data_IF_792028524723
#
_entry.id   IF_792028524723
#
_cell.length_a   1.000
_cell.length_b   1.000
_cell.length_c   1.000
_cell.angle_alpha   90.00
_cell.angle_beta   90.00
_cell.angle_gamma   90.00
#
_symmetry.space_group_name_H-M   'P 1'
#
loop_
_entity.id
_entity.type
_entity.pdbx_description
1 polymer ?
#
# COMPACT_ATOMS: atom_id res chain seq x y z
N UNK A 1 -32.36 -11.18 0.48
CA UNK A 1 -32.19 -10.53 -0.61
C UNK A 1 -30.75 -10.32 -1.44
N UNK A 2 -30.14 -10.34 -2.27
CA UNK A 2 -29.56 -10.96 -3.27
C UNK A 2 -28.87 -9.93 -3.99
N UNK A 3 -27.57 -9.11 -3.30
CA UNK A 3 -27.10 -7.58 -4.29
C UNK A 3 -26.39 -8.31 -5.57
N UNK A 4 -26.78 -8.30 -6.44
CA UNK A 4 -25.96 -8.20 -7.79
C UNK A 4 -24.86 -7.29 -7.99
N UNK A 5 -23.91 -7.55 -7.61
CA UNK A 5 -22.77 -6.91 -7.87
C UNK A 5 -22.86 -6.55 -9.32
N UNK A 6 -22.39 -5.15 -10.12
CA UNK A 6 -22.51 -4.96 -11.54
C UNK A 6 -21.27 -5.45 -11.64
N UNK A 7 -21.11 -6.58 -12.51
CA UNK A 7 -20.10 -6.86 -13.16
C UNK A 7 -19.48 -6.22 -14.35
N UNK A 8 -19.08 -5.79 -14.65
CA UNK A 8 -18.32 -4.94 -16.02
C UNK A 8 -17.83 -5.86 -16.59
N UNK A 9 -17.98 -6.46 -18.08
CA UNK A 9 -17.71 -7.47 -18.76
C UNK A 9 -16.28 -7.40 -19.01
N UNK A 10 -15.64 -8.28 -18.60
CA UNK A 10 -14.39 -8.53 -18.56
C UNK A 10 -13.41 -8.28 -16.82
N UNK A 11 -14.25 -7.66 -15.82
CA UNK A 11 -13.36 -7.85 -14.72
C UNK A 11 -13.75 -9.26 -13.90
N UNK A 12 -12.50 -9.42 -13.47
CA UNK A 12 -12.22 -10.76 -13.13
C UNK A 12 -12.94 -10.96 -11.51
N UNK A 13 -13.84 -10.85 -10.68
CA UNK A 13 -14.13 -10.50 -9.57
C UNK A 13 -12.98 -10.37 -8.63
N UNK A 14 -13.05 -9.49 -7.82
CA UNK A 14 -12.10 -8.72 -6.71
C UNK A 14 -12.37 -10.32 -5.49
N UNK A 15 -11.37 -10.67 -5.08
CA UNK A 15 -11.43 -11.43 -4.15
C UNK A 15 -11.74 -10.65 -2.95
N UNK A 16 -12.83 -11.03 -2.50
CA UNK A 16 -13.06 -10.50 -0.84
C UNK A 16 -11.34 -10.32 -0.29
N UNK A 17 -11.32 -8.60 0.74
CA UNK A 17 -10.33 -8.65 0.95
C UNK A 17 -10.13 -9.63 2.13
N UNK A 18 -9.27 -10.18 2.27
CA UNK A 18 -8.77 -11.33 3.09
C UNK A 18 -8.29 -10.60 4.41
N UNK A 19 -8.30 -11.48 5.86
CA UNK A 19 -8.14 -10.77 6.56
C UNK A 19 -6.72 -10.37 7.07
N UNK A 20 -5.98 -11.24 6.31
CA UNK A 20 -4.26 -10.53 5.66
C UNK A 20 -3.81 -9.02 5.38
N UNK A 21 -4.98 -9.03 4.82
CA UNK A 21 -5.23 -7.61 3.26
C UNK A 21 -5.61 -6.58 4.76
N UNK A 22 -6.73 -7.04 5.50
CA UNK A 22 -6.74 -5.96 6.36
C UNK A 22 -5.61 -5.67 7.53
N UNK A 23 -4.81 -6.56 7.65
CA UNK A 23 -3.70 -6.44 8.86
C UNK A 23 -2.88 -5.64 7.70
N UNK A 24 -2.53 -6.01 6.85
CA UNK A 24 -1.26 -4.98 6.16
C UNK A 24 -1.62 -3.51 5.95
N UNK A 25 -2.77 -3.40 5.46
CA UNK A 25 -3.41 -2.08 5.56
C UNK A 25 -3.30 -1.12 6.61
N UNK A 26 -4.25 -1.96 7.66
CA UNK A 26 -3.75 -1.39 8.89
C UNK A 26 -2.45 -1.14 9.50
N UNK A 27 -1.10 -2.09 9.20
CA UNK A 27 -0.06 -1.69 9.46
C UNK A 27 0.06 -0.68 8.67
N UNK A 28 0.35 -0.47 7.36
CA UNK A 28 0.43 1.04 6.96
C UNK A 28 0.11 2.20 7.83
N UNK A 29 -1.00 2.10 8.00
CA UNK A 29 -2.24 3.19 8.60
C UNK A 29 -0.66 3.71 10.36
N UNK A 30 -0.45 2.60 10.48
CA UNK A 30 0.16 2.29 11.87
C UNK A 30 1.67 3.00 11.36
N UNK A 31 2.00 2.57 11.08
CA UNK A 31 3.42 3.14 10.10
C UNK A 31 3.18 4.85 10.30
N UNK A 32 1.95 4.88 9.30
CA UNK A 32 2.07 6.75 8.75
C UNK A 32 1.41 7.15 9.89
N UNK A 33 1.51 6.64 11.11
CA UNK A 33 0.45 7.31 12.54
C UNK A 33 -1.11 7.73 12.53
N UNK A 34 -1.88 6.88 11.35
CA UNK A 34 -3.02 7.42 10.41
C UNK A 34 -4.05 6.37 11.09
N UNK A 35 -5.30 7.28 11.21
CA UNK A 35 -6.40 5.81 11.25
C UNK A 35 -7.21 5.21 9.63
N UNK A 36 -7.03 4.02 9.50
CA UNK A 36 -7.72 3.51 8.96
C UNK A 36 -9.01 2.98 9.10
N UNK A 37 -9.85 4.19 8.38
CA UNK A 37 -11.51 3.88 8.06
C UNK A 37 -12.45 3.45 7.00
N UNK A 38 -13.03 2.26 7.11
CA UNK A 38 -13.86 1.88 6.10
C UNK A 38 -14.89 2.52 5.77
N UNK A 39 -15.03 3.45 6.77
CA UNK A 39 -16.56 4.05 6.66
C UNK A 39 -16.71 5.35 6.61
N UNK A 40 -15.64 6.16 6.58
CA UNK A 40 -16.11 7.44 6.14
C UNK A 40 -16.12 8.50 5.18
N UNK A 41 -16.34 7.58 4.28
CA UNK A 41 -16.95 8.43 2.62
C UNK A 41 -17.20 8.02 1.89
N UNK A 42 -18.43 7.38 1.55
CA UNK A 42 -19.15 6.74 0.53
C UNK A 42 -18.39 8.09 -0.94
N UNK A 43 -16.89 7.57 -1.11
CA UNK A 43 -16.05 8.23 -2.10
C UNK A 43 -16.70 7.36 -3.56
N UNK A 44 -18.28 7.92 -4.04
CA UNK A 44 -17.94 7.21 -5.25
C UNK A 44 -16.78 6.59 -5.88
N UNK A 45 -16.67 5.53 -6.54
CA UNK A 45 -15.72 5.42 -7.28
C UNK A 45 -14.07 4.32 -6.26
N UNK A 46 -14.12 4.07 -5.26
CA UNK A 46 -13.84 3.38 -4.08
C UNK A 46 -14.15 1.60 -4.47
N UNK A 47 -12.60 1.01 -4.83
CA UNK A 47 -13.38 -0.38 -4.56
C UNK A 47 -13.41 -1.13 -3.75
N UNK A 48 -14.47 -2.30 -3.75
CA UNK A 48 -14.49 -3.33 -2.32
C UNK A 48 -12.78 -3.64 -1.49
N UNK A 49 -12.53 -3.72 -0.44
CA UNK A 49 -11.36 -3.83 0.05
C UNK A 49 -10.79 -2.76 0.18
N UNK A 50 -10.51 -1.64 -0.53
CA UNK A 50 -9.84 -0.29 -0.44
C UNK A 50 -10.26 -0.01 1.33
N UNK A 51 -8.95 0.63 1.87
CA UNK A 51 -9.48 1.71 3.05
C UNK A 51 -8.70 3.12 2.44
N UNK A 52 -9.41 4.10 3.26
CA UNK A 52 -9.20 5.66 3.25
C UNK A 52 -8.42 5.85 4.13
N UNK A 53 -7.13 6.21 4.09
CA UNK A 53 -6.27 7.05 5.51
C UNK A 53 -6.63 8.39 5.45
N UNK A 54 -7.49 9.35 6.54
CA UNK A 54 -8.34 10.23 6.23
C UNK A 54 -6.74 11.69 6.69
N UNK A 55 -5.91 10.97 6.82
CA UNK A 55 -4.55 11.44 7.00
C UNK A 55 -3.49 10.86 6.97
N UNK A 56 -3.19 10.08 5.48
CA UNK A 56 -2.57 11.92 4.93
C UNK A 56 -3.90 12.18 3.63
N UNK A 57 -5.09 11.39 3.11
CA UNK A 57 -5.79 11.33 2.32
C UNK A 57 -5.38 10.54 1.01
N UNK A 58 -5.18 9.07 1.67
CA UNK A 58 -4.64 8.15 0.55
C UNK A 58 -5.33 7.07 0.65
N UNK A 59 -5.49 6.41 -0.49
CA UNK A 59 -6.61 5.17 -0.24
C UNK A 59 -5.47 3.99 -0.45
N UNK A 60 -5.46 3.09 0.01
CA UNK A 60 -5.01 1.74 -0.10
C UNK A 60 -5.21 0.34 0.32
N UNK A 61 -5.15 -0.29 -0.48
CA UNK A 61 -5.59 -1.85 -0.81
C UNK A 61 -4.32 -2.75 -0.07
N UNK A 62 -4.84 -3.89 -0.30
CA UNK A 62 -3.65 -5.10 0.17
C UNK A 62 -4.21 -6.29 -1.27
N UNK A 63 -3.28 -6.86 -1.26
CA UNK A 63 -4.16 -8.19 -2.26
C UNK A 63 -2.37 -9.28 -2.24
N UNK A 64 -3.48 -10.78 -1.85
CA UNK A 64 -2.28 -12.07 -2.01
C UNK A 64 -1.63 -12.50 -3.32
N UNK A 65 -1.98 -11.06 -3.92
CA UNK A 65 -1.18 -11.85 -5.57
C UNK A 65 0.16 -10.57 -5.46
N UNK A 66 1.08 -11.69 -6.00
CA UNK A 66 2.39 -10.91 -6.48
C UNK A 66 2.64 -10.25 -7.43
N UNK A 67 1.62 -10.84 -8.94
CA UNK A 67 1.78 -9.81 -10.08
C UNK A 67 0.63 -9.28 -9.90
N UNK A 68 1.55 -7.70 -10.65
CA UNK A 68 0.96 -6.09 -10.21
C UNK A 68 -0.50 -6.68 -11.26
N UNK A 69 -1.42 -7.15 -10.97
CA UNK A 69 -2.86 -7.15 -11.14
C UNK A 69 -2.82 -5.94 -10.34
N UNK A 70 -4.37 -5.24 -11.07
CA UNK A 70 -5.12 -4.27 -10.71
C UNK A 70 -4.32 -2.43 -11.13
N UNK A 71 -3.97 -2.81 -12.20
CA UNK A 71 -3.64 -1.61 -12.27
C UNK A 71 -4.45 -0.31 -12.92
N UNK A 72 -5.44 -0.87 -13.86
CA UNK A 72 -6.71 -0.42 -14.45
C UNK A 72 -7.63 0.16 -13.20
N UNK A 73 -8.12 -0.37 -12.08
CA UNK A 73 -8.08 -0.46 -10.76
C UNK A 73 -8.17 0.77 -10.22
N UNK A 74 -6.40 0.82 -10.15
CA UNK A 74 -5.46 1.73 -9.38
C UNK A 74 -6.12 2.91 -10.31
N UNK A 75 -5.71 3.11 -11.49
CA UNK A 75 -5.89 3.89 -12.56
C UNK A 75 -7.41 4.63 -12.14
N UNK A 76 -8.44 4.53 -12.22
CA UNK A 76 -9.84 4.50 -11.97
C UNK A 76 -10.19 4.75 -10.81
N UNK A 77 -9.83 4.26 -9.70
CA UNK A 77 -9.61 5.00 -8.34
C UNK A 77 -8.71 6.43 -8.24
N UNK A 78 -7.82 6.46 -8.59
CA UNK A 78 -6.99 7.58 -8.48
C UNK A 78 -7.70 8.83 -9.43
N UNK A 79 -8.01 8.53 -10.33
CA UNK A 79 -9.26 9.20 -11.37
C UNK A 79 -10.16 9.74 -10.53
N UNK A 80 -11.28 9.09 -10.40
CA UNK A 80 -11.94 9.34 -9.84
C UNK A 80 -12.74 10.11 -8.34
N UNK A 81 -11.15 9.13 -7.78
CA UNK A 81 -11.05 10.49 -6.21
C UNK A 81 -10.55 11.28 -5.91
N UNK A 82 -9.72 11.67 -6.85
CA UNK A 82 -8.32 12.62 -6.86
C UNK A 82 -7.44 12.40 -5.84
N UNK A 83 -7.42 10.97 -5.25
CA UNK A 83 -5.93 10.92 -4.10
C UNK A 83 -5.43 9.87 -4.31
N UNK A 84 -4.20 9.54 -3.95
CA UNK A 84 -3.04 8.73 -4.09
C UNK A 84 -4.05 7.19 -3.94
N UNK A 85 -3.38 6.12 -4.96
CA UNK A 85 -3.78 4.84 -4.46
C UNK A 85 -2.45 4.32 -4.21
N UNK A 86 -2.58 3.30 -3.09
CA UNK A 86 -1.22 2.43 -2.90
C UNK A 86 -1.91 0.99 -2.85
N UNK A 87 -0.94 0.04 -4.25
CA UNK A 87 -1.43 -1.69 -3.70
C UNK A 87 -0.77 -1.89 -3.11
N UNK A 88 -0.62 -2.70 -2.12
CA UNK A 88 0.16 -3.56 -1.17
C UNK A 88 0.15 -5.20 -1.57
N UNK A 89 1.03 -5.55 -2.37
CA UNK A 89 1.35 -6.82 -2.84
C UNK A 89 1.71 -7.97 -2.20
N UNK A 90 1.18 -8.54 -1.21
CA UNK A 90 2.28 -10.07 -0.81
C UNK A 90 2.06 -11.01 -0.79
N UNK A 91 3.45 -12.02 -0.76
CA UNK A 91 3.28 -13.24 -0.99
C UNK A 91 2.02 -13.81 -0.36
N UNK A 92 1.26 -14.87 -1.11
CA UNK A 92 0.32 -15.69 -0.07
C UNK A 92 1.36 -16.87 1.05
N UNK A 93 2.42 -17.07 0.66
CA UNK A 93 3.42 -17.60 1.68
C UNK A 93 3.38 -16.54 2.76
N UNK A 94 2.82 -16.90 4.08
CA UNK A 94 2.81 -16.29 5.14
C UNK A 94 4.00 -16.25 6.11
N UNK A 95 5.33 -17.14 5.40
CA UNK A 95 6.55 -16.94 6.67
C UNK A 95 7.15 -16.28 5.30
N UNK A 96 7.00 -15.38 4.39
CA UNK A 96 7.55 -14.60 3.30
C UNK A 96 7.52 -13.07 3.20
N UNK A 97 7.42 -12.39 4.35
CA UNK A 97 7.04 -10.86 4.59
C UNK A 97 7.28 -10.14 3.63
N UNK A 98 7.18 -10.80 1.94
CA UNK A 98 7.80 -9.75 1.02
C UNK A 98 6.82 -8.93 0.53
N UNK A 99 6.31 -7.66 1.15
CA UNK A 99 5.19 -6.82 0.66
C UNK A 99 6.03 -5.87 -0.39
N UNK A 100 5.26 -6.32 -1.62
CA UNK A 100 5.79 -5.11 -2.54
C UNK A 100 4.31 -3.93 -2.65
N UNK A 101 4.72 -2.43 -3.14
CA UNK A 101 3.63 -1.60 -3.37
C UNK A 101 4.18 -0.70 -4.45
N UNK A 102 2.56 -0.70 -5.06
CA UNK A 102 2.78 -0.08 -6.45
C UNK A 102 1.87 1.42 -6.05
N UNK A 103 2.20 2.44 -6.56
CA UNK A 103 2.23 3.66 -5.97
C UNK A 103 1.27 4.64 -7.61
N UNK A 104 0.22 5.07 -7.60
CA UNK A 104 -0.67 6.03 -8.67
C UNK A 104 -0.40 7.04 -7.46
N UNK A 105 -0.35 8.51 -8.51
CA UNK A 105 -0.51 9.75 -7.73
C UNK A 105 -1.07 10.27 -9.26
N UNK A 106 -2.49 10.91 -8.92
CA UNK A 106 -3.23 11.97 -9.87
C UNK A 106 -2.82 13.29 -9.78
N UNK A 107 -2.24 13.33 -10.90
CA UNK A 107 -1.60 14.92 -11.12
C UNK A 107 -2.75 15.87 -12.15
N UNK A 108 -2.39 16.60 -12.61
CA UNK A 108 -3.51 17.49 -13.15
C UNK A 108 -3.99 17.45 -14.90
N UNK A 109 -4.33 15.75 -15.26
CA UNK A 109 -4.86 15.54 -16.55
C UNK A 109 -3.72 14.65 -17.02
N UNK A 110 -3.04 14.22 -15.56
CA UNK A 110 -1.98 12.69 -16.64
C UNK A 110 -2.04 11.98 -14.54
N UNK A 111 -1.42 10.87 -14.82
CA UNK A 111 -1.21 9.91 -13.71
C UNK A 111 0.52 9.66 -13.25
N UNK A 112 1.12 9.69 -12.49
CA UNK A 112 2.25 9.34 -12.24
C UNK A 112 2.52 8.05 -11.57
N UNK A 113 3.43 7.19 -12.43
CA UNK A 113 3.49 5.12 -11.55
C UNK A 113 4.29 5.11 -10.93
N UNK A 114 4.46 4.25 -9.28
CA UNK A 114 6.20 4.31 -9.01
C UNK A 114 5.58 2.78 -8.62
N UNK A 115 6.34 1.55 -9.63
CA UNK A 115 5.83 0.20 -8.93
C UNK A 115 6.72 -0.82 -8.60
N UNK A 116 6.77 -1.84 -7.70
CA UNK A 116 7.18 -2.39 -7.10
C UNK A 116 8.44 -2.05 -6.61
N UNK A 117 7.66 -0.97 -5.14
CA UNK A 117 8.33 -0.41 -4.31
C UNK A 117 8.43 -1.37 -3.44
N UNK A 118 9.08 -1.58 -2.66
CA UNK A 118 9.69 -1.96 -1.13
C UNK A 118 9.64 -1.23 0.37
N UNK A 119 9.08 -2.55 1.24
CA UNK A 119 9.09 -1.82 2.73
C UNK A 119 10.39 -1.36 2.91
N UNK A 120 11.03 -0.41 3.40
CA UNK A 120 12.40 -0.14 4.21
C UNK A 120 12.27 0.24 5.13
N UNK A 121 12.70 0.01 6.65
CA UNK A 121 12.70 0.49 7.92
C UNK A 121 13.89 1.10 8.13
N UNK A 122 14.55 2.09 9.13
CA UNK A 122 15.66 2.86 8.98
C UNK A 122 16.15 2.49 10.55
N UNK A 123 17.53 2.77 11.10
CA UNK A 123 17.78 2.64 12.11
C UNK A 123 16.68 3.05 12.93
N UNK A 124 16.40 4.54 12.61
CA UNK A 124 15.64 5.32 13.50
C UNK A 124 14.44 5.27 13.54
N UNK A 125 13.74 4.27 13.14
CA UNK A 125 12.45 3.58 13.17
C UNK A 125 11.57 4.25 12.01
N UNK A 126 11.55 5.22 11.05
CA UNK A 126 11.12 5.94 10.13
C UNK A 126 11.04 4.65 8.72
N UNK A 127 10.43 4.82 7.95
CA UNK A 127 9.64 3.90 7.15
C UNK A 127 9.30 4.48 6.05
N UNK A 128 10.11 3.66 5.05
CA UNK A 128 10.04 4.27 3.46
C UNK A 128 9.44 3.17 2.67
N UNK A 129 9.48 3.36 1.44
CA UNK A 129 9.09 2.37 0.21
C UNK A 129 10.30 3.02 -0.53
N UNK A 130 11.11 2.34 -1.02
CA UNK A 130 12.32 2.34 -1.46
C UNK A 130 12.18 1.44 -3.08
N UNK A 131 12.49 2.20 -4.30
CA UNK A 131 13.06 1.40 -5.47
C UNK A 131 13.59 0.15 -5.30
N UNK A 132 13.07 -1.11 -6.83
CA UNK A 132 14.31 -1.72 -6.71
C UNK A 132 15.43 -1.08 -7.12
N UNK A 133 15.50 -0.24 -7.86
CA UNK A 133 16.59 0.24 -8.91
C UNK A 133 16.85 2.02 -8.23
N UNK A 134 17.06 2.74 -9.23
CA UNK A 134 17.13 4.11 -9.63
C UNK A 134 15.39 4.55 -9.53
N UNK A 135 15.31 5.66 -8.61
CA UNK A 135 14.10 6.16 -8.48
C UNK A 135 14.21 7.16 -7.05
N UNK A 136 13.34 8.04 -6.97
CA UNK A 136 12.72 8.23 -5.60
C UNK A 136 12.22 7.62 -4.48
N UNK A 137 13.10 7.77 -3.39
CA UNK A 137 12.21 6.99 -2.06
C UNK A 137 11.18 7.71 -1.94
N UNK A 138 9.83 6.99 -1.11
CA UNK A 138 8.87 7.78 -0.78
C UNK A 138 9.23 7.74 0.89
N UNK A 139 8.96 8.30 1.89
CA UNK A 139 8.60 8.33 3.10
C UNK A 139 7.50 8.39 3.48
N UNK A 140 6.80 7.07 4.43
CA UNK A 140 5.41 6.89 4.84
C UNK A 140 5.28 7.70 6.10
N UNK A 141 4.71 9.18 5.60
CA UNK A 141 4.68 10.00 7.39
C UNK A 141 3.76 10.63 7.34
N UNK A 142 2.67 10.34 8.92
CA UNK A 142 1.56 11.10 9.23
C UNK A 142 0.80 11.88 7.72
N UNK A 143 1.50 12.45 7.04
CA UNK A 143 0.74 13.82 6.45
C UNK A 143 0.86 13.65 4.96
N UNK A 144 1.49 12.38 4.91
CA UNK A 144 1.27 11.93 3.56
C UNK A 144 2.66 11.00 2.66
N UNK A 145 2.92 10.85 2.02
CA UNK A 145 3.46 10.46 1.14
C UNK A 145 4.70 11.63 0.45
N UNK A 146 5.99 11.80 1.06
CA UNK A 146 7.46 12.00 0.60
C UNK A 146 8.33 11.69 0.03
N UNK A 147 8.35 12.41 -1.45
CA UNK A 147 9.22 11.73 -2.50
C UNK A 147 10.66 12.55 -2.06
N UNK A 148 11.75 12.30 -2.33
CA UNK A 148 13.08 12.35 -2.78
C UNK A 148 13.61 11.78 -3.07
N UNK A 149 14.70 11.96 -3.97
CA UNK A 149 15.85 11.49 -4.85
C UNK A 149 16.52 10.65 -4.15
N UNK A 150 17.21 11.24 -2.50
CA UNK A 150 17.96 10.79 -1.64
C UNK A 150 17.20 9.58 -1.33
N UNK A 151 18.51 8.54 -1.30
CA UNK A 151 17.71 7.06 -0.80
C UNK A 151 17.85 7.08 1.12
N UNK A 152 17.22 6.30 1.81
CA UNK A 152 17.28 6.19 3.48
C UNK A 152 18.41 5.49 4.01
N UNK A 153 19.49 4.84 3.04
CA UNK A 153 20.54 3.93 3.37
C UNK A 153 21.71 4.52 2.40
N UNK A 154 22.74 4.31 3.29
CA UNK A 154 24.05 4.47 2.48
C UNK A 154 24.52 3.79 1.08
N UNK A 155 24.34 2.35 1.70
CA UNK A 155 24.67 1.11 0.22
C UNK A 155 23.97 0.08 0.30
N UNK A 156 23.89 -0.97 -0.41
CA UNK A 156 23.46 -1.71 -0.83
C UNK A 156 23.09 -2.48 0.62
N UNK A 157 24.20 -2.77 1.76
CA UNK A 157 24.49 -3.89 2.67
C UNK A 157 23.06 -3.13 3.84
N UNK A 158 23.30 -1.61 4.08
CA UNK A 158 22.18 -0.86 4.64
C UNK A 158 20.90 -0.90 4.32
N UNK A 159 21.16 -0.90 2.94
CA UNK A 159 19.72 -1.06 1.76
C UNK A 159 18.90 -2.45 2.19
N UNK A 160 19.66 -3.58 2.16
CA UNK A 160 19.32 -4.97 2.75
C UNK A 160 18.91 -5.03 4.14
N UNK A 161 19.62 -4.16 4.89
CA UNK A 161 19.61 -4.62 6.54
C UNK A 161 18.37 -3.73 6.59
N UNK A 162 17.56 -3.21 5.53
CA UNK A 162 16.61 -2.09 6.21
C UNK A 162 15.21 -2.88 5.24
N UNK A 163 15.66 -3.27 4.48
CA UNK A 163 14.32 -4.37 4.25
C UNK A 163 13.86 -5.54 5.18
N UNK A 164 15.54 -6.12 5.27
CA UNK A 164 15.25 -6.88 6.62
C UNK A 164 14.30 -7.05 7.75
N UNK A 165 14.64 -5.67 8.14
CA UNK A 165 14.19 -5.24 9.49
C UNK A 165 12.58 -4.43 9.29
N UNK A 166 12.19 -4.44 8.00
CA UNK A 166 11.05 -3.97 7.67
C UNK A 166 9.94 -5.22 7.54
N UNK A 167 10.81 -6.43 7.09
CA UNK A 167 9.68 -7.41 6.81
C UNK A 167 9.70 -8.06 8.27
N UNK A 168 10.63 -8.00 9.05
CA UNK A 168 10.76 -8.54 10.26
C UNK A 168 9.48 -7.68 11.26
N UNK A 169 9.22 -6.30 11.04
CA UNK A 169 8.57 -5.73 11.25
C UNK A 169 7.34 -6.26 11.35
N UNK A 170 7.05 -6.30 10.24
CA UNK A 170 5.55 -6.44 9.24
C UNK A 170 5.06 -7.62 9.58
N UNK A 171 6.40 -9.05 9.67
CA UNK A 171 6.01 -10.43 10.29
C UNK A 171 5.63 -10.51 11.73
N UNK A 172 6.00 -10.01 12.62
CA UNK A 172 5.75 -9.23 13.79
C UNK A 172 4.13 -8.60 13.89
N UNK A 173 4.03 -7.83 13.45
CA UNK A 173 2.61 -7.32 13.18
C UNK A 173 1.79 -8.60 13.25
N UNK A 174 2.04 -9.08 11.55
CA UNK A 174 1.09 -10.02 11.49
C UNK A 174 0.91 -11.35 12.19
N UNK A 175 1.33 -11.53 13.04
CA UNK A 175 1.77 -12.90 14.38
C UNK A 175 1.10 -12.22 15.47
N UNK A 176 1.14 -10.99 15.73
CA UNK A 176 1.03 -9.98 17.10
C UNK A 176 -0.46 -10.03 17.01
N UNK A 177 -1.48 -10.54 17.80
CA UNK A 177 -2.84 -10.05 17.65
C UNK A 177 -3.12 -9.06 18.17
N UNK A 178 -1.93 -7.73 18.31
CA UNK A 178 -1.99 -6.46 18.97
C UNK A 178 -3.50 -5.63 18.44
N UNK A 179 -4.44 -5.84 19.55
CA UNK A 179 -5.57 -5.13 18.88
C UNK A 179 -5.26 -3.74 19.66
N UNK A 180 -5.41 -2.54 18.77
CA UNK A 180 -5.59 -1.20 19.53
C UNK A 180 -6.74 -0.65 19.51
#
# INVERSE_FOLDING_TARGET
MTMLGLVIKGSVPLPTASRTDAKIVRYLATLMHSRASQDRMNLAGMLAGSLYLDNPGIIVRATACEAPLFLGEMEVEAITTRHPVLLLRHSSDRLAANLKADIVLPGDGDLTWHLNYHLFRGLAGDSWLVPPGHGPSVQLLRHGLFFTDHPPYCDEWDRNAGLERANAHLGAHLRGGWSW
#
